data_IF_968575381316
#
_entry.id   IF_968575381316
#
_cell.length_a   1.000
_cell.length_b   1.000
_cell.length_c   1.000
_cell.angle_alpha   90.00
_cell.angle_beta   90.00
_cell.angle_gamma   90.00
#
_symmetry.space_group_name_H-M   'P 1'
#
loop_
_entity.id
_entity.type
_entity.pdbx_description
1 polymer ?
#
# COMPACT_ATOMS: atom_id res chain seq x y z
N UNK A 1 -5.47 1.31 7.01
CA UNK A 1 -4.45 3.15 7.35
C UNK A 1 -3.37 3.46 6.32
N UNK A 2 -3.19 4.67 6.19
CA UNK A 2 -2.30 5.08 5.08
C UNK A 2 -2.23 6.70 5.91
N UNK A 3 -0.37 6.33 5.91
CA UNK A 3 0.05 7.82 6.48
C UNK A 3 0.87 7.98 5.53
N UNK A 4 0.58 9.84 5.17
CA UNK A 4 2.17 10.02 4.28
C UNK A 4 2.21 11.72 5.23
N UNK A 5 3.59 11.74 4.79
CA UNK A 5 4.09 13.06 5.09
C UNK A 5 4.78 14.12 4.19
N UNK A 6 4.38 15.27 3.83
CA UNK A 6 4.41 16.61 2.78
C UNK A 6 4.50 17.54 3.96
N UNK A 7 5.18 18.05 2.83
CA UNK A 7 6.19 19.62 2.90
C UNK A 7 5.05 20.36 2.30
N UNK A 8 4.55 21.96 2.88
CA UNK A 8 3.67 22.72 2.04
C UNK A 8 5.06 23.62 1.47
N UNK A 9 4.90 23.37 -0.03
CA UNK A 9 6.55 24.27 -0.59
C UNK A 9 5.27 25.49 -0.54
N UNK A 10 7.07 26.56 -1.23
CA UNK A 10 6.25 27.83 -1.23
C UNK A 10 5.37 28.52 -2.51
N UNK A 11 4.87 27.44 -3.18
CA UNK A 11 4.09 27.66 -4.53
C UNK A 11 2.87 26.82 -3.73
N UNK A 12 2.59 26.76 -2.66
CA UNK A 12 1.31 26.10 -2.28
C UNK A 12 1.41 24.10 -2.53
N UNK A 13 2.12 23.58 -3.61
CA UNK A 13 2.59 22.28 -4.09
C UNK A 13 2.78 21.52 -2.65
N UNK A 14 2.43 20.43 -2.72
CA UNK A 14 2.89 19.45 -1.69
C UNK A 14 3.95 18.26 -1.97
N UNK A 15 4.90 18.66 -1.28
CA UNK A 15 5.99 17.16 -1.68
C UNK A 15 6.24 16.62 -0.28
N UNK A 16 6.45 14.85 -0.74
CA UNK A 16 6.30 13.84 0.21
C UNK A 16 7.92 14.08 0.55
N UNK A 17 8.03 14.02 2.02
CA UNK A 17 9.40 14.22 2.74
C UNK A 17 9.46 12.55 3.48
N UNK A 18 8.42 11.74 3.38
CA UNK A 18 8.44 10.97 3.89
C UNK A 18 7.78 9.56 3.18
N UNK A 19 7.87 8.46 3.18
CA UNK A 19 7.57 7.18 1.84
C UNK A 19 6.32 7.19 2.70
N UNK A 20 5.66 6.64 1.59
CA UNK A 20 4.39 6.37 2.31
C UNK A 20 4.63 5.24 3.15
N UNK A 21 3.23 5.17 4.51
CA UNK A 21 3.81 4.15 5.11
C UNK A 21 2.38 3.96 5.83
N UNK A 22 2.13 2.43 6.46
CA UNK A 22 0.66 2.33 6.91
C UNK A 22 0.80 0.86 6.92
N UNK A 23 -0.66 -0.02 7.30
CA UNK A 23 -0.86 -1.10 7.55
C UNK A 23 -1.80 -1.13 7.35
N UNK A 24 -2.90 -2.33 8.01
CA UNK A 24 -3.72 -3.14 8.18
C UNK A 24 -4.55 -2.69 9.81
N UNK A 25 -3.97 -1.36 10.01
CA UNK A 25 -4.93 -0.88 11.61
C UNK A 25 -5.89 0.10 11.17
N UNK A 26 -6.78 0.01 10.56
CA UNK A 26 -8.05 0.71 10.26
C UNK A 26 -9.20 -0.04 11.24
N UNK A 27 -10.14 0.55 11.29
CA UNK A 27 -11.66 -0.40 12.08
C UNK A 27 -11.99 -1.83 11.71
N UNK A 28 -11.42 -2.67 10.74
CA UNK A 28 -11.60 -3.63 10.80
C UNK A 28 -10.63 -4.11 11.84
N UNK A 29 -9.40 -3.44 12.33
CA UNK A 29 -8.95 -4.74 13.53
C UNK A 29 -9.85 -4.79 14.71
N UNK A 30 -11.13 -3.39 15.12
CA UNK A 30 -11.33 -3.84 16.19
C UNK A 30 -12.87 -4.52 15.88
N UNK A 31 -13.19 -4.28 14.58
CA UNK A 31 -14.42 -5.53 14.36
C UNK A 31 -13.70 -7.30 14.57
N UNK A 32 -12.45 -7.26 14.30
CA UNK A 32 -12.18 -8.57 14.86
C UNK A 32 -11.81 -8.58 15.67
N UNK A 33 -11.16 -7.96 16.82
CA UNK A 33 -11.15 -7.98 18.62
C UNK A 33 -12.78 -8.19 19.24
N UNK A 34 -14.06 -7.71 18.29
CA UNK A 34 -15.00 -7.75 18.47
C UNK A 34 -15.70 -9.21 18.40
N UNK A 35 -15.35 -9.80 17.17
CA UNK A 35 -15.55 -10.96 16.74
C UNK A 35 -14.98 -12.12 18.00
N UNK A 36 -13.95 -11.93 18.13
CA UNK A 36 -12.69 -12.38 19.20
C UNK A 36 -13.44 -12.21 20.12
N UNK A 37 -13.95 -11.34 21.14
CA UNK A 37 -15.00 -11.30 22.33
C UNK A 37 -16.44 -12.06 22.16
N UNK A 38 -17.35 -11.95 20.76
CA UNK A 38 -18.48 -13.04 20.84
C UNK A 38 -17.97 -14.44 20.60
N UNK A 39 -16.88 -14.71 20.06
CA UNK A 39 -16.78 -15.81 20.25
C UNK A 39 -16.58 -16.53 21.62
N UNK A 40 -15.19 -15.88 22.24
CA UNK A 40 -15.06 -16.15 23.96
C UNK A 40 -16.31 -16.20 25.12
N UNK A 41 -17.52 -15.07 24.31
CA UNK A 41 -18.66 -14.97 25.61
C UNK A 41 -19.72 -16.21 24.89
N UNK A 42 -19.91 -15.91 23.75
CA UNK A 42 -20.88 -17.85 23.65
C UNK A 42 -20.18 -19.36 23.37
N UNK A 43 -18.91 -18.92 24.06
CA UNK A 43 -18.04 -20.37 23.87
C UNK A 43 -17.90 -21.54 22.94
N UNK A 44 -17.80 -20.27 21.81
CA UNK A 44 -17.92 -20.92 20.20
C UNK A 44 -17.50 -20.19 19.02
N UNK A 45 -16.09 -20.33 18.54
CA UNK A 45 -15.57 -19.89 17.67
C UNK A 45 -16.16 -19.50 15.94
N UNK A 46 -17.03 -20.57 16.40
CA UNK A 46 -17.73 -20.67 14.71
C UNK A 46 -19.25 -19.71 15.02
N UNK A 47 -19.61 -19.24 15.91
CA UNK A 47 -21.07 -18.96 15.96
C UNK A 47 -21.64 -17.77 15.08
N UNK A 48 -20.45 -16.57 14.86
CA UNK A 48 -20.87 -15.50 13.61
C UNK A 48 -20.77 -16.12 12.26
N UNK A 49 -20.04 -17.01 12.25
CA UNK A 49 -19.99 -17.65 10.67
C UNK A 49 -20.85 -18.45 10.77
N UNK A 50 -21.65 -19.54 11.59
CA UNK A 50 -22.82 -20.36 11.69
C UNK A 50 -24.27 -19.63 11.33
N UNK A 51 -24.24 -18.06 12.18
CA UNK A 51 -25.23 -17.26 12.29
C UNK A 51 -25.43 -16.49 10.67
N UNK A 52 -23.94 -16.23 9.84
CA UNK A 52 -24.27 -15.79 8.57
C UNK A 52 -24.38 -17.06 7.57
N UNK A 53 -24.48 -17.96 7.90
CA UNK A 53 -24.91 -19.41 6.78
C UNK A 53 -26.69 -19.35 7.23
N UNK A 54 -27.02 -19.46 8.51
CA UNK A 54 -28.23 -19.40 8.62
C UNK A 54 -29.15 -18.35 8.97
N UNK A 55 -28.75 -17.26 8.89
CA UNK A 55 -29.31 -15.78 8.85
C UNK A 55 -28.48 -14.63 8.62
N UNK A 56 -28.24 -14.63 7.18
CA UNK A 56 -27.30 -13.26 6.82
C UNK A 56 -27.49 -12.13 7.23
N UNK A 57 -29.17 -11.75 7.30
CA UNK A 57 -29.91 -10.67 7.51
C UNK A 57 -29.53 -10.14 9.34
N UNK A 58 -29.58 -11.06 10.06
CA UNK A 58 -29.51 -10.62 11.13
C UNK A 58 -28.18 -10.58 11.81
N UNK A 59 -27.08 -11.14 10.91
CA UNK A 59 -25.59 -11.00 10.91
C UNK A 59 -25.20 -10.00 10.45
N UNK A 60 -25.91 -9.23 9.44
CA UNK A 60 -25.64 -7.76 8.66
C UNK A 60 -26.09 -7.11 10.14
N UNK A 61 -27.28 -7.35 10.38
CA UNK A 61 -27.54 -6.44 11.12
C UNK A 61 -26.96 -5.97 12.59
N UNK A 62 -26.30 -7.32 12.90
CA UNK A 62 -25.50 -6.92 14.36
C UNK A 62 -24.30 -6.32 14.00
N UNK A 63 -23.52 -6.68 12.53
CA UNK A 63 -22.40 -5.89 12.09
C UNK A 63 -22.56 -4.52 11.99
N UNK A 64 -23.77 -4.03 11.03
CA UNK A 64 -24.26 -2.51 11.32
C UNK A 64 -24.20 -1.92 12.60
N UNK A 65 -25.12 -2.85 13.29
CA UNK A 65 -24.97 -2.14 15.14
C UNK A 65 -23.80 -1.79 15.60
N UNK A 66 -22.62 -3.05 15.50
CA UNK A 66 -21.64 -2.79 16.27
C UNK A 66 -20.98 -1.59 15.38
N UNK A 67 -20.91 -1.00 13.61
CA UNK A 67 -20.45 0.15 13.17
C UNK A 67 -20.73 0.60 13.32
N UNK A 68 -22.10 1.62 13.58
CA UNK A 68 -22.49 2.94 14.42
C UNK A 68 -21.95 3.10 15.57
N UNK A 69 -21.78 2.02 16.25
CA UNK A 69 -21.64 2.39 17.77
C UNK A 69 -20.03 2.64 17.74
N UNK A 70 -19.20 1.42 17.61
CA UNK A 70 -17.59 1.90 16.67
C UNK A 70 -17.44 3.43 16.62
N UNK A 71 -18.26 4.11 16.22
CA UNK A 71 -17.92 5.29 15.35
C UNK A 71 -17.98 6.46 16.98
N UNK A 72 -19.02 5.73 17.79
CA UNK A 72 -19.39 6.59 18.69
C UNK A 72 -19.32 6.29 20.50
N UNK A 73 -17.74 5.77 20.40
CA UNK A 73 -17.47 5.49 21.71
C UNK A 73 -17.86 6.36 22.94
N UNK A 74 -18.20 5.95 23.83
CA UNK A 74 -18.89 6.95 25.00
C UNK A 74 -18.25 7.19 25.96
N UNK A 75 -17.73 8.02 26.59
CA UNK A 75 -16.96 8.25 28.16
C UNK A 75 -17.26 7.26 29.29
N UNK A 76 -18.28 6.75 29.64
CA UNK A 76 -18.86 5.77 30.08
C UNK A 76 -20.40 4.90 29.91
N UNK A 77 -20.47 4.18 30.57
CA UNK A 77 -21.56 3.49 30.20
C UNK A 77 -21.50 1.84 29.70
N UNK A 78 -22.43 1.05 29.52
CA UNK A 78 -21.88 0.09 28.56
C UNK A 78 -22.70 -0.10 26.99
N UNK A 79 -21.50 -0.35 26.55
CA UNK A 79 -22.44 -1.03 25.14
C UNK A 79 -23.35 -1.59 24.73
N UNK A 80 -24.87 -1.22 24.34
CA UNK A 80 -25.84 -2.27 24.23
C UNK A 80 -25.78 -2.44 22.84
N UNK A 81 -25.92 -3.62 22.36
CA UNK A 81 -26.12 -4.29 20.97
C UNK A 81 -27.23 -4.99 20.68
N UNK A 82 -28.44 -5.14 19.44
CA UNK A 82 -29.30 -5.93 20.14
C UNK A 82 -28.90 -7.10 19.50
N UNK A 83 -29.43 -8.07 20.16
CA UNK A 83 -28.60 -9.74 20.39
C UNK A 83 -29.85 -10.77 18.72
N UNK A 84 -29.01 -10.88 18.10
CA UNK A 84 -29.88 -11.84 16.49
C UNK A 84 -30.35 -12.98 17.72
N UNK A 85 -32.12 -13.47 17.55
CA UNK A 85 -32.01 -14.61 18.23
C UNK A 85 -31.72 -16.07 17.24
N UNK A 86 -31.25 -15.85 16.85
CA UNK A 86 -30.27 -16.97 16.37
C UNK A 86 -28.92 -17.28 16.64
N UNK A 87 -28.20 -16.19 17.26
CA UNK A 87 -26.97 -16.33 17.66
C UNK A 87 -27.06 -17.08 19.22
N UNK A 88 -28.22 -17.27 19.71
CA UNK A 88 -28.44 -17.93 21.20
C UNK A 88 -28.10 -19.36 20.91
N UNK A 89 -28.71 -19.69 19.95
CA UNK A 89 -29.07 -21.17 19.70
C UNK A 89 -27.41 -21.33 19.63
N UNK A 90 -26.17 -20.48 19.66
CA UNK A 90 -24.69 -21.27 19.40
C UNK A 90 -24.67 -21.11 21.04
N UNK A 91 -25.01 -20.95 22.41
CA UNK A 91 -24.75 -20.89 23.43
C UNK A 91 -25.12 -21.84 24.37
N UNK A 92 -24.29 -22.71 25.15
CA UNK A 92 -25.13 -24.00 25.92
C UNK A 92 -25.15 -22.99 27.44
N UNK A 93 -25.23 -22.12 27.41
CA UNK A 93 -25.58 -21.37 29.31
C UNK A 93 -26.43 -20.27 29.23
N UNK A 94 -26.23 -19.40 30.27
CA UNK A 94 -26.30 -17.87 30.31
C UNK A 94 -24.92 -17.52 30.12
N UNK A 95 -25.28 -16.42 28.87
CA UNK A 95 -23.53 -15.97 28.23
C UNK A 95 -23.54 -14.90 29.61
N UNK A 96 -21.86 -15.06 30.44
CA UNK A 96 -21.97 -14.02 31.08
C UNK A 96 -20.54 -14.10 31.23
N UNK A 97 -19.60 -13.11 30.77
CA UNK A 97 -18.00 -12.93 31.24
C UNK A 97 -17.88 -11.89 31.97
N UNK A 98 -17.87 -11.49 33.57
CA UNK A 98 -17.31 -10.84 34.40
C UNK A 98 -18.78 -9.83 34.59
N UNK A 99 -18.42 -8.47 34.37
CA UNK A 99 -19.85 -7.72 33.49
C UNK A 99 -20.68 -7.56 32.49
N UNK A 100 -19.72 -8.06 31.53
CA UNK A 100 -20.43 -8.22 30.19
C UNK A 100 -21.52 -9.33 30.39
N UNK A 101 -22.84 -9.18 29.80
CA UNK A 101 -24.06 -9.83 29.66
C UNK A 101 -24.65 -10.16 28.89
N UNK A 102 -25.19 -11.24 28.26
CA UNK A 102 -26.58 -11.41 27.19
C UNK A 102 -27.84 -11.86 27.55
N UNK A 103 -29.13 -10.92 27.53
CA UNK A 103 -30.13 -10.79 27.61
C UNK A 103 -30.90 -11.16 26.39
N UNK A 104 -32.29 -11.62 26.77
CA UNK A 104 -33.02 -12.23 25.32
C UNK A 104 -32.88 -11.30 24.82
N UNK A 105 -32.56 -9.56 24.17
CA UNK A 105 -32.33 -8.92 22.99
C UNK A 105 -31.30 -8.14 23.27
N UNK A 106 -30.55 -7.99 23.93
CA UNK A 106 -29.40 -7.18 24.32
C UNK A 106 -28.13 -8.05 24.49
N UNK A 107 -27.23 -7.95 23.78
CA UNK A 107 -25.75 -8.07 24.50
C UNK A 107 -25.24 -6.30 25.70
N UNK A 108 -24.87 -6.77 26.46
CA UNK A 108 -24.27 -5.89 26.87
C UNK A 108 -22.84 -5.63 27.12
N UNK A 109 -21.60 -4.65 26.84
CA UNK A 109 -20.46 -4.69 26.93
C UNK A 109 -19.95 -3.77 27.95
N UNK A 110 -18.76 -3.80 28.85
CA UNK A 110 -18.22 -3.44 29.39
C UNK A 110 -17.15 -2.24 28.70
N UNK A 111 -17.98 -0.76 29.16
CA UNK A 111 -17.06 0.64 28.42
C UNK A 111 -15.67 0.11 28.01
N UNK A 112 -15.20 -0.36 29.05
CA UNK A 112 -13.16 -0.13 29.37
C UNK A 112 -12.78 -2.02 28.52
N UNK A 113 -13.96 -3.01 27.91
CA UNK A 113 -13.57 -3.98 27.24
C UNK A 113 -13.99 -3.51 25.86
N UNK A 114 -14.83 -2.27 25.47
CA UNK A 114 -15.20 -2.02 24.12
C UNK A 114 -14.05 -1.08 24.19
N UNK A 115 -13.78 -0.44 25.08
CA UNK A 115 -12.34 0.43 24.24
C UNK A 115 -11.37 -0.15 24.64
N UNK A 116 -10.95 -1.53 24.79
CA UNK A 116 -9.92 -2.67 24.87
C UNK A 116 -9.96 -2.45 23.27
N UNK A 117 -10.76 -3.12 22.40
CA UNK A 117 -11.01 -3.24 21.45
C UNK A 117 -9.75 -2.48 20.19
N UNK A 118 -9.80 -1.46 20.23
CA UNK A 118 -9.19 0.09 19.94
C UNK A 118 -7.29 -0.01 20.21
N UNK A 119 -7.17 -1.18 21.26
CA UNK A 119 -5.72 -0.90 22.05
C UNK A 119 -4.85 -1.30 20.80
N UNK A 120 -5.13 -2.09 19.93
CA UNK A 120 -3.98 -2.70 19.08
C UNK A 120 -3.45 -1.51 17.81
N UNK A 121 -4.80 -1.09 17.23
CA UNK A 121 -4.96 -0.41 16.05
C UNK A 121 -4.22 1.20 16.92
N UNK A 122 -4.69 1.43 18.23
CA UNK A 122 -4.23 2.64 18.66
C UNK A 122 -2.63 2.64 19.15
N UNK A 123 -1.88 1.42 19.22
CA UNK A 123 -0.75 1.09 19.52
C UNK A 123 0.25 1.28 18.43
N UNK A 124 -0.75 0.73 17.13
CA UNK A 124 0.01 0.46 15.63
C UNK A 124 0.52 2.10 15.29
N UNK A 125 -1.04 2.66 15.63
CA UNK A 125 -0.70 4.08 14.59
C UNK A 125 0.14 5.54 15.37
N UNK A 126 0.24 5.09 17.09
CA UNK A 126 1.75 5.74 17.87
C UNK A 126 2.56 5.54 17.39
N UNK A 127 3.02 4.07 17.19
CA UNK A 127 4.02 3.64 17.00
C UNK A 127 4.99 4.36 15.64
N UNK A 128 4.15 3.79 14.60
CA UNK A 128 4.66 4.43 13.28
C UNK A 128 4.32 6.35 13.66
N UNK A 129 3.59 7.47 13.62
CA UNK A 129 3.97 8.34 14.07
C UNK A 129 5.00 8.45 14.65
N UNK A 130 5.83 7.82 15.85
CA UNK A 130 6.97 8.24 16.60
C UNK A 130 7.83 7.80 15.83
N UNK A 131 8.16 6.70 15.03
CA UNK A 131 8.82 6.33 14.13
C UNK A 131 9.14 7.32 12.76
N UNK A 132 8.04 7.81 12.45
CA UNK A 132 8.13 9.14 11.65
C UNK A 132 8.70 10.82 12.70
N UNK A 133 8.72 10.79 13.46
CA UNK A 133 9.10 11.51 14.32
C UNK A 133 10.68 11.86 14.54
N UNK A 134 10.98 10.40 14.53
CA UNK A 134 12.39 9.89 15.14
C UNK A 134 13.29 9.83 13.52
N UNK A 135 12.94 9.65 12.95
CA UNK A 135 13.39 10.10 11.23
C UNK A 135 13.42 11.24 10.63
N UNK A 136 12.41 12.59 11.03
CA UNK A 136 11.92 13.41 10.34
C UNK A 136 12.23 14.59 11.41
N UNK A 137 12.60 14.42 12.65
CA UNK A 137 12.71 15.50 13.60
C UNK A 137 11.14 15.92 14.47
N UNK A 138 10.61 16.75 12.99
CA UNK A 138 9.46 17.36 13.36
C UNK A 138 8.49 17.20 12.43
N UNK A 139 7.29 17.42 13.09
CA UNK A 139 5.91 17.73 12.61
C UNK A 139 5.11 18.43 12.90
N UNK A 140 4.86 19.43 12.24
CA UNK A 140 3.82 20.57 13.15
C UNK A 140 2.58 20.39 12.76
N UNK A 141 1.85 19.23 12.12
CA UNK A 141 0.38 19.17 12.38
C UNK A 141 0.33 17.62 11.62
N UNK A 142 -0.63 16.76 12.62
CA UNK A 142 -1.41 15.27 12.22
C UNK A 142 -2.86 15.75 11.79
N UNK A 143 -3.07 15.40 10.31
CA UNK A 143 -4.90 15.81 9.81
C UNK A 143 -5.08 14.31 10.02
N UNK A 144 -6.16 14.21 10.80
CA UNK A 144 -7.31 12.67 10.85
C UNK A 144 -8.25 12.87 9.84
N UNK A 145 -7.32 11.67 8.69
CA UNK A 145 -9.33 11.33 7.58
C UNK A 145 -9.24 10.04 7.54
N UNK A 146 -10.85 10.41 7.07
CA UNK A 146 -11.07 8.59 6.76
C UNK A 146 -12.32 8.24 7.93
N UNK A 147 -12.95 7.56 7.44
CA UNK A 147 -13.78 6.89 8.29
C UNK A 147 -13.53 6.18 9.89
N UNK A 148 -12.10 5.87 9.82
CA UNK A 148 -11.76 5.44 11.22
C UNK A 148 -11.49 6.72 12.36
N UNK A 149 -10.98 7.91 11.58
CA UNK A 149 -10.69 8.60 12.39
C UNK A 149 -12.45 9.31 13.20
N UNK A 150 -13.42 9.32 12.06
CA UNK A 150 -14.72 9.65 12.79
C UNK A 150 -14.78 9.15 14.73
N UNK A 151 -13.75 8.05 14.90
CA UNK A 151 -13.84 7.49 16.38
C UNK A 151 -13.21 8.80 17.19
N UNK A 152 -13.96 9.74 17.80
CA UNK A 152 -13.82 10.33 18.87
C UNK A 152 -12.49 10.04 20.20
N UNK A 153 -13.24 8.74 19.98
CA UNK A 153 -12.29 7.84 21.22
C UNK A 153 -10.99 7.45 20.96
N UNK A 154 -10.83 7.10 19.90
CA UNK A 154 -9.54 7.21 19.22
C UNK A 154 -8.37 8.07 18.71
N UNK A 155 -9.11 9.43 18.21
CA UNK A 155 -8.47 10.61 17.98
C UNK A 155 -7.82 11.22 19.69
N UNK A 156 -9.04 11.27 20.24
CA UNK A 156 -8.88 12.14 21.57
C UNK A 156 -6.99 10.89 22.74
N UNK A 157 -7.77 9.80 22.22
CA UNK A 157 -6.85 8.73 22.76
C UNK A 157 -4.98 8.77 22.19
N UNK A 158 -4.74 9.42 20.69
CA UNK A 158 -4.00 9.33 20.07
C UNK A 158 -3.17 11.32 20.01
N UNK A 159 -4.60 11.66 20.54
CA UNK A 159 -3.69 13.29 21.00
C UNK A 159 -3.39 13.46 22.50
N UNK A 160 -3.65 12.77 23.61
CA UNK A 160 -2.84 12.58 24.34
C UNK A 160 -1.87 11.90 24.66
N UNK A 161 -1.68 11.33 24.10
CA UNK A 161 -0.07 10.54 24.00
C UNK A 161 1.14 11.77 24.37
N UNK A 162 1.72 11.78 25.57
CA UNK A 162 2.81 12.55 25.51
C UNK A 162 3.67 12.88 24.91
N UNK A 163 4.21 12.30 23.68
CA UNK A 163 5.35 12.50 22.77
C UNK A 163 4.26 13.17 21.62
N UNK A 164 3.35 13.77 21.39
CA UNK A 164 2.72 14.67 20.97
C UNK A 164 2.53 15.80 21.07
N UNK A 165 2.62 15.70 22.46
CA UNK A 165 2.08 17.63 22.70
C UNK A 165 2.57 18.56 22.07
N UNK A 166 3.61 18.62 21.04
CA UNK A 166 3.71 19.43 20.56
C UNK A 166 3.33 19.70 19.14
N UNK A 167 2.05 18.44 18.99
CA UNK A 167 1.67 18.38 17.38
C UNK A 167 0.56 19.22 17.69
N UNK A 168 0.24 19.79 16.36
CA UNK A 168 -1.34 20.64 16.36
C UNK A 168 -2.11 19.31 15.66
N UNK A 169 -3.30 18.84 16.31
CA UNK A 169 -3.70 17.86 15.60
C UNK A 169 -5.10 18.34 14.84
N UNK A 170 -5.56 18.28 13.35
CA UNK A 170 -6.26 18.67 12.68
C UNK A 170 -7.49 17.33 12.64
N UNK A 171 -8.66 17.82 12.53
CA UNK A 171 -9.80 17.18 12.45
C UNK A 171 -11.16 18.02 11.23
N UNK A 172 -11.23 17.45 10.04
CA UNK A 172 -11.70 17.73 9.55
C UNK A 172 -13.38 17.84 9.81
N UNK A 173 -14.45 18.75 9.19
CA UNK A 173 -15.76 18.71 9.71
C UNK A 173 -16.43 17.52 9.64
N UNK A 174 -16.04 16.97 8.02
CA UNK A 174 -16.32 15.43 7.80
C UNK A 174 -15.06 14.58 7.22
N UNK A 175 -14.79 14.16 8.07
CA UNK A 175 -13.45 13.04 8.32
C UNK A 175 -14.04 11.75 7.01
N UNK A 176 -14.52 11.38 6.85
CA UNK A 176 -14.65 10.33 5.62
C UNK A 176 -14.68 10.86 4.64
N UNK A 177 -15.64 12.45 4.35
CA UNK A 177 -15.54 12.66 2.74
C UNK A 177 -14.49 13.46 2.69
N UNK A 178 -13.55 13.90 3.52
CA UNK A 178 -12.26 14.54 2.90
C UNK A 178 -11.30 14.23 1.72
N UNK A 179 -11.30 12.58 1.74
CA UNK A 179 -10.76 11.88 0.60
C UNK A 179 -11.07 12.10 -0.57
N UNK A 180 -12.43 11.68 0.01
CA UNK A 180 -13.15 11.90 -1.98
C UNK A 180 -12.98 13.26 -2.31
N UNK A 181 -13.27 14.14 -1.59
CA UNK A 181 -13.09 15.63 -1.82
C UNK A 181 -11.58 15.80 -2.72
N UNK A 182 -10.76 15.55 -1.73
CA UNK A 182 -9.34 15.50 -2.20
C UNK A 182 -8.90 14.27 -3.40
N UNK A 183 -9.43 13.49 -3.82
CA UNK A 183 -9.29 12.52 -5.00
C UNK A 183 -9.84 13.50 -6.25
N UNK A 184 -10.76 14.45 -5.94
CA UNK A 184 -11.86 14.79 -6.98
C UNK A 184 -10.74 16.32 -7.21
N UNK A 185 -10.15 17.08 -6.56
CA UNK A 185 -9.21 18.02 -6.40
C UNK A 185 -8.15 17.45 -7.08
N UNK A 186 -7.84 16.55 -6.58
CA UNK A 186 -6.25 15.42 -7.05
C UNK A 186 -6.27 15.89 -8.57
N UNK A 187 -7.63 14.67 -9.06
CA UNK A 187 -8.20 14.86 -10.52
C UNK A 187 -8.03 15.53 -11.53
N UNK A 188 -8.33 17.15 -10.88
CA UNK A 188 -8.57 18.57 -11.81
C UNK A 188 -7.05 18.82 -11.34
N UNK A 189 -6.31 18.95 -10.66
CA UNK A 189 -4.89 19.29 -10.45
C UNK A 189 -3.91 18.42 -10.17
N UNK A 190 -3.77 17.46 -10.86
CA UNK A 190 -2.51 16.37 -10.11
C UNK A 190 -0.63 16.89 -9.93
N UNK A 191 -0.79 17.66 -10.48
CA UNK A 191 0.18 18.76 -9.53
C UNK A 191 0.69 19.37 -8.61
N UNK A 192 -0.50 19.50 -8.05
CA UNK A 192 -1.28 19.62 -6.40
C UNK A 192 0.02 19.19 -5.69
N UNK A 193 0.67 17.59 -5.86
CA UNK A 193 1.12 17.03 -5.57
C UNK A 193 2.71 16.29 -6.61
N UNK A 194 3.56 17.79 -6.09
CA UNK A 194 4.78 18.25 -6.45
C UNK A 194 5.95 17.09 -6.63
N UNK A 195 5.95 16.34 -5.94
CA UNK A 195 7.16 15.15 -5.40
C UNK A 195 6.48 14.35 -4.63
N UNK A 196 7.12 12.83 -4.95
CA UNK A 196 6.99 12.08 -4.48
C UNK A 196 7.81 11.59 -3.72
N UNK A 197 7.95 10.60 -2.59
CA UNK A 197 9.44 9.71 -2.45
C UNK A 197 8.61 8.07 -2.95
N UNK A 198 9.78 7.66 -3.26
CA UNK A 198 9.76 5.73 -3.89
C UNK A 198 9.17 5.28 -2.97
N UNK A 199 8.51 4.36 -2.79
CA UNK A 199 8.48 3.40 -1.77
C UNK A 199 8.77 2.19 -1.78
N UNK A 200 9.83 1.84 -3.28
CA UNK A 200 10.26 0.23 -3.40
C UNK A 200 11.74 1.03 -4.47
N UNK A 201 12.37 0.15 -4.23
CA UNK A 201 13.60 0.03 -5.16
C UNK A 201 12.90 -0.23 -7.14
N UNK A 202 12.84 0.06 -7.94
CA UNK A 202 12.42 -0.32 -8.84
C UNK A 202 13.57 -0.31 -10.00
N UNK A 203 13.31 -1.51 -10.66
CA UNK A 203 14.61 -1.95 -11.63
C UNK A 203 13.42 -2.65 -12.86
N UNK A 204 14.68 -3.27 -13.84
CA UNK A 204 14.52 -3.47 -14.79
C UNK A 204 15.39 -4.93 -14.95
N UNK A 205 15.10 -6.50 -15.37
CA UNK A 205 15.62 -7.83 -15.54
C UNK A 205 16.76 -7.47 -17.07
N UNK A 206 17.92 -7.36 -16.82
CA UNK A 206 18.78 -7.15 -17.98
C UNK A 206 19.82 -8.42 -17.79
N UNK A 207 20.62 -8.34 -19.47
CA UNK A 207 21.95 -8.80 -19.45
C UNK A 207 23.23 -7.63 -19.71
N UNK A 208 23.83 -8.16 -19.16
CA UNK A 208 25.23 -7.08 -19.79
C UNK A 208 26.26 -7.51 -19.82
N UNK A 209 27.64 -7.33 -20.65
CA UNK A 209 28.98 -8.07 -20.44
C UNK A 209 29.02 -8.56 -19.56
N UNK A 210 29.38 -9.99 -19.13
CA UNK A 210 29.99 -10.31 -18.45
C UNK A 210 31.20 -9.65 -17.49
N UNK A 211 31.71 -9.35 -16.43
CA UNK A 211 32.62 -9.06 -15.70
C UNK A 211 33.06 -9.62 -14.63
N UNK A 212 34.23 -10.84 -14.22
CA UNK A 212 34.06 -11.48 -13.32
C UNK A 212 34.12 -10.80 -12.19
N UNK A 213 34.93 -9.41 -12.00
CA UNK A 213 35.08 -8.70 -10.91
C UNK A 213 33.82 -8.46 -9.84
N UNK A 214 32.92 -8.58 -10.50
CA UNK A 214 31.59 -8.05 -10.10
C UNK A 214 30.10 -8.98 -10.03
N UNK A 215 30.54 -10.01 -11.27
CA UNK A 215 29.11 -10.66 -11.60
C UNK A 215 29.55 -12.55 -11.21
N UNK A 216 28.51 -12.74 -10.65
CA UNK A 216 28.63 -14.29 -10.07
C UNK A 216 28.77 -14.97 -11.06
N UNK A 217 29.76 -16.35 -11.28
CA UNK A 217 29.95 -17.35 -12.34
C UNK A 217 28.60 -18.24 -12.79
N UNK A 218 27.85 -18.40 -11.97
CA UNK A 218 26.59 -18.89 -12.21
C UNK A 218 25.80 -18.33 -13.20
N UNK A 219 25.89 -17.12 -13.16
CA UNK A 219 25.24 -16.00 -13.77
C UNK A 219 25.79 -15.99 -15.57
N UNK A 220 27.16 -16.21 -15.49
CA UNK A 220 27.87 -16.08 -16.92
C UNK A 220 26.66 -17.49 -18.06
N UNK A 221 26.80 -16.90 -19.14
CA UNK A 221 26.32 -17.32 -20.34
C UNK A 221 26.89 -16.66 -21.28
N UNK A 222 27.19 -17.77 -22.68
CA UNK A 222 27.39 -17.33 -23.74
C UNK A 222 25.90 -17.06 -24.71
N UNK A 223 25.66 -16.06 -25.15
CA UNK A 223 24.80 -15.47 -25.86
C UNK A 223 25.53 -14.37 -27.23
N UNK A 224 25.15 -15.35 -28.40
CA UNK A 224 25.57 -14.84 -29.78
C UNK A 224 27.27 -14.44 -29.99
N UNK A 225 27.74 -15.78 -28.99
CA UNK A 225 29.29 -15.31 -29.08
C UNK A 225 29.79 -14.40 -28.15
N UNK A 226 28.94 -13.92 -27.37
CA UNK A 226 29.66 -12.48 -26.04
C UNK A 226 29.38 -13.46 -24.85
N UNK A 227 30.04 -12.83 -23.92
CA UNK A 227 30.26 -13.62 -22.61
C UNK A 227 29.34 -12.60 -21.80
N UNK A 228 27.73 -12.71 -21.33
CA UNK A 228 26.98 -12.32 -20.59
C UNK A 228 27.00 -12.62 -19.02
N UNK A 229 26.54 -11.50 -18.64
CA UNK A 229 25.69 -11.80 -16.85
C UNK A 229 24.13 -11.68 -17.53
N UNK A 230 23.50 -12.86 -16.86
CA UNK A 230 21.87 -12.68 -17.12
C UNK A 230 21.65 -12.39 -15.75
N UNK A 231 20.11 -11.76 -15.56
CA UNK A 231 19.39 -11.27 -14.83
C UNK A 231 19.99 -10.59 -13.66
N UNK A 232 20.43 -9.23 -14.38
CA UNK A 232 21.14 -8.18 -13.50
C UNK A 232 19.63 -7.34 -13.44
N UNK A 233 19.75 -6.97 -12.45
CA UNK A 233 18.73 -6.17 -11.90
C UNK A 233 19.38 -4.70 -12.30
N UNK A 234 18.78 -3.97 -13.15
CA UNK A 234 19.19 -2.29 -13.39
C UNK A 234 17.98 -1.56 -12.31
N UNK A 235 18.67 -1.34 -12.05
CA UNK A 235 17.84 -0.14 -10.88
C UNK A 235 17.59 1.19 -11.62
N UNK A 236 16.43 1.37 -11.70
CA UNK A 236 16.12 2.92 -12.44
C UNK A 236 15.76 3.90 -11.46
N UNK A 237 15.62 3.78 -10.05
CA UNK A 237 14.61 4.53 -9.09
C UNK A 237 15.12 3.48 -7.61
N UNK A 238 15.39 4.26 -6.70
CA UNK A 238 16.15 3.86 -5.47
C UNK A 238 14.73 4.31 -4.82
N UNK A 239 14.30 2.78 -3.42
CA UNK A 239 13.88 3.24 -2.58
C UNK A 239 13.80 4.67 -1.68
N UNK A 240 12.97 5.77 -1.48
CA UNK A 240 13.33 7.10 -1.05
C UNK A 240 13.82 8.26 -1.52
N UNK A 241 14.12 7.82 -3.23
CA UNK A 241 14.27 8.73 -4.34
C UNK A 241 13.36 9.91 -4.05
N UNK A 242 13.21 11.15 -4.17
CA UNK A 242 12.77 12.14 -4.73
C UNK A 242 12.42 12.34 -6.05
N UNK A 243 10.87 12.26 -6.32
CA UNK A 243 10.60 12.25 -7.69
C UNK A 243 9.06 13.28 -7.92
N UNK A 244 9.95 14.23 -8.94
CA UNK A 244 8.69 15.36 -9.37
C UNK A 244 7.90 14.27 -9.93
N UNK A 245 6.91 15.72 -10.04
CA UNK A 245 5.80 15.21 -11.05
C UNK A 245 6.15 15.09 -12.86
N UNK A 246 6.63 15.29 -12.96
CA UNK A 246 7.28 15.15 -14.86
C UNK A 246 8.83 14.85 -14.62
N UNK A 247 9.58 14.55 -13.30
CA UNK A 247 10.32 13.88 -13.61
C UNK A 247 10.98 12.51 -14.76
N UNK A 248 11.68 12.74 -15.59
CA UNK A 248 11.95 11.56 -16.51
C UNK A 248 13.25 10.72 -15.81
N UNK A 249 12.94 9.07 -15.99
CA UNK A 249 13.91 8.55 -15.63
C UNK A 249 14.45 7.41 -17.08
N UNK A 250 15.53 7.81 -17.68
CA UNK A 250 15.78 6.64 -19.27
C UNK A 250 16.98 5.66 -19.50
N UNK A 251 16.27 4.68 -19.85
CA UNK A 251 16.93 3.55 -20.01
C UNK A 251 17.18 3.42 -21.28
N UNK A 252 18.60 3.31 -21.63
CA UNK A 252 19.02 3.09 -23.66
C UNK A 252 19.51 1.75 -23.97
N UNK A 253 18.77 1.06 -24.74
CA UNK A 253 18.98 -0.64 -24.92
C UNK A 253 19.09 -0.77 -26.42
N UNK A 254 19.71 -1.81 -26.53
CA UNK A 254 20.03 -2.43 -28.23
C UNK A 254 18.99 -3.97 -27.43
N UNK A 255 18.47 -4.66 -28.82
CA UNK A 255 18.24 -5.74 -29.50
C UNK A 255 18.04 -6.07 -30.53
N UNK A 256 18.99 -7.38 -30.55
CA UNK A 256 19.84 -8.29 -32.31
C UNK A 256 18.50 -9.10 -32.63
N UNK A 257 17.97 -8.69 -33.91
CA UNK A 257 16.99 -9.73 -34.24
C UNK A 257 17.39 -9.64 -36.21
N UNK A 258 18.60 -10.57 -35.85
CA UNK A 258 19.15 -11.32 -37.33
C UNK A 258 18.01 -12.77 -38.01
N UNK A 259 17.41 -13.37 -37.14
CA UNK A 259 16.55 -14.14 -37.75
C UNK A 259 15.48 -13.86 -37.94
N UNK A 260 14.49 -14.22 -38.96
CA UNK A 260 13.34 -14.05 -39.54
C UNK A 260 12.35 -14.32 -38.30
N UNK A 261 12.09 -15.15 -37.81
CA UNK A 261 11.40 -15.55 -36.63
C UNK A 261 11.53 -14.48 -35.70
N UNK A 262 12.69 -14.03 -35.27
CA UNK A 262 12.77 -12.89 -33.84
C UNK A 262 13.12 -11.64 -34.60
N UNK A 263 12.45 -11.18 -36.06
CA UNK A 263 11.81 -10.18 -36.06
C UNK A 263 10.30 -9.52 -35.92
N UNK A 264 9.88 -10.75 -35.96
CA UNK A 264 8.45 -10.88 -35.76
C UNK A 264 7.81 -10.98 -34.15
N UNK A 265 8.68 -11.18 -33.54
CA UNK A 265 8.74 -11.24 -31.97
C UNK A 265 8.64 -9.97 -31.43
N UNK A 266 7.77 -9.83 -30.34
CA UNK A 266 7.61 -8.67 -29.81
C UNK A 266 9.19 -8.41 -28.16
N UNK A 267 9.51 -7.59 -28.07
CA UNK A 267 10.80 -7.33 -26.78
C UNK A 267 10.00 -7.15 -26.00
N UNK A 268 9.84 -8.21 -25.15
CA UNK A 268 9.77 -8.22 -23.27
C UNK A 268 10.73 -7.35 -22.32
N UNK A 269 10.77 -7.08 -21.91
CA UNK A 269 11.36 -6.15 -20.82
C UNK A 269 10.72 -6.47 -19.37
N UNK A 270 11.00 -7.00 -18.11
CA UNK A 270 10.18 -7.29 -16.98
C UNK A 270 10.83 -6.27 -15.74
N UNK A 271 9.71 -5.66 -15.13
CA UNK A 271 9.72 -4.80 -14.12
C UNK A 271 9.82 -5.20 -12.90
N UNK A 272 10.60 -5.22 -11.60
CA UNK A 272 10.69 -5.56 -11.03
C UNK A 272 10.77 -4.35 -9.32
N UNK A 273 10.27 -4.88 -8.12
CA UNK A 273 10.34 -3.97 -6.99
C UNK A 273 11.07 -4.33 -5.99
N UNK A 274 11.49 -3.97 -5.32
CA UNK A 274 12.47 -4.57 -3.89
C UNK A 274 12.35 -3.67 -2.80
N UNK A 275 12.98 -3.89 -1.90
CA UNK A 275 13.32 -2.97 -0.82
C UNK A 275 14.69 -3.28 -0.27
N UNK A 276 14.72 -2.28 0.16
CA UNK A 276 16.74 -2.60 0.90
C UNK A 276 17.53 -2.77 0.03
N UNK A 277 18.23 -2.19 -1.22
CA UNK A 277 18.77 -2.57 -2.08
C UNK A 277 19.84 -1.68 -1.57
N UNK A 278 20.87 -1.76 -1.49
CA UNK A 278 22.10 -1.14 -1.53
C UNK A 278 22.93 -0.57 -2.65
N UNK A 279 22.88 0.37 -2.82
CA UNK A 279 23.34 1.22 -4.03
C UNK A 279 24.70 1.16 -5.02
N UNK A 280 25.66 0.33 -4.13
CA UNK A 280 27.28 -0.07 -4.51
C UNK A 280 26.78 -1.62 -4.55
N UNK A 281 25.68 -2.38 -4.42
CA UNK A 281 26.31 -4.05 -4.76
C UNK A 281 25.40 -4.53 -5.86
N UNK A 282 26.06 -5.21 -7.12
CA UNK A 282 25.60 -6.24 -7.97
C UNK A 282 24.04 -6.87 -7.56
N UNK A 283 22.83 -6.43 -7.78
CA UNK A 283 21.91 -7.58 -7.56
C UNK A 283 21.27 -8.16 -8.72
N UNK A 284 20.32 -8.91 -8.31
CA UNK A 284 19.77 -10.16 -9.43
C UNK A 284 18.42 -9.73 -9.47
N UNK A 285 17.87 -9.89 -10.40
CA UNK A 285 16.36 -10.10 -10.56
C UNK A 285 15.43 -11.24 -10.01
N UNK A 286 16.27 -12.20 -9.67
CA UNK A 286 16.42 -13.55 -9.07
C UNK A 286 16.65 -13.82 -7.87
N UNK A 287 17.60 -12.77 -7.27
CA UNK A 287 17.04 -12.69 -5.59
C UNK A 287 16.09 -12.80 -4.68
N UNK A 288 16.30 -12.97 -3.64
CA UNK A 288 15.58 -12.86 -2.67
C UNK A 288 14.83 -11.79 -2.44
N UNK A 289 13.46 -11.12 -2.02
CA UNK A 289 12.86 -9.98 -2.34
C UNK A 289 12.69 -9.38 -3.19
N UNK A 290 12.78 -9.58 -4.32
CA UNK A 290 12.09 -9.30 -5.76
C UNK A 290 11.19 -9.66 -6.04
N UNK A 291 10.48 -9.05 -6.12
CA UNK A 291 8.72 -8.98 -7.04
C UNK A 291 8.81 -8.27 -8.39
N UNK A 292 7.72 -9.48 -9.17
CA UNK A 292 7.73 -8.82 -10.31
C UNK A 292 6.68 -7.64 -10.24
N UNK A 293 6.54 -6.69 -10.79
CA UNK A 293 5.45 -5.62 -11.34
C UNK A 293 4.66 -6.06 -12.66
N UNK A 294 5.51 -5.96 -13.20
CA UNK A 294 4.73 -6.47 -14.47
C UNK A 294 5.97 -6.66 -15.72
N UNK A 295 5.21 -6.48 -16.72
CA UNK A 295 6.28 -6.76 -18.49
C UNK A 295 5.72 -5.63 -19.32
N UNK A 296 6.60 -4.74 -19.62
CA UNK A 296 6.72 -4.05 -21.00
C UNK A 296 7.02 -4.73 -22.20
N UNK A 297 6.14 -4.34 -23.30
CA UNK A 297 6.06 -5.38 -24.03
C UNK A 297 6.23 -4.61 -25.53
N UNK A 298 7.40 -4.62 -26.47
CA UNK A 298 7.03 -3.90 -27.31
C UNK A 298 6.99 -4.32 -28.37
N UNK A 299 5.62 -3.83 -29.23
CA UNK A 299 5.44 -4.70 -30.55
C UNK A 299 6.24 -4.00 -31.55
N UNK A 300 7.25 -4.91 -32.45
CA UNK A 300 7.12 -4.76 -33.73
C UNK A 300 6.27 -4.12 -34.70
N UNK A 301 7.10 -3.13 -35.80
CA UNK A 301 6.54 -2.77 -37.04
C UNK A 301 5.91 -3.73 -37.51
N UNK A 302 4.99 -3.70 -38.46
CA UNK A 302 4.17 -4.13 -39.45
C UNK A 302 5.46 -4.95 -40.49
N UNK A 303 6.66 -4.47 -40.65
CA UNK A 303 7.46 -5.42 -41.63
C UNK A 303 8.67 -6.35 -40.91
N UNK A 304 8.55 -5.82 -39.62
CA UNK A 304 9.28 -6.52 -38.25
C UNK A 304 10.28 -5.99 -38.06
N UNK A 305 11.15 -6.48 -36.83
CA UNK A 305 12.23 -5.34 -36.79
C UNK A 305 12.99 -5.46 -37.97
N UNK A 306 13.90 -4.35 -37.89
CA UNK A 306 15.04 -4.54 -38.19
C UNK A 306 16.14 -5.33 -37.76
N UNK A 307 17.43 -5.70 -38.23
CA UNK A 307 18.53 -6.88 -37.38
C UNK A 307 18.97 -6.44 -36.47
N UNK A 308 18.91 -4.80 -35.83
CA UNK A 308 19.34 -4.34 -34.45
C UNK A 308 18.63 -3.47 -34.33
N UNK A 309 18.17 -3.10 -33.32
CA UNK A 309 16.37 -2.13 -33.07
C UNK A 309 17.69 -1.47 -31.62
N UNK A 310 17.38 0.13 -31.37
CA UNK A 310 18.36 1.11 -30.66
C UNK A 310 16.45 1.59 -29.78
N UNK A 311 16.58 1.34 -28.55
CA UNK A 311 15.58 2.10 -27.92
C UNK A 311 15.49 2.69 -27.32
N UNK A 312 14.86 3.89 -26.34
CA UNK A 312 15.13 4.48 -25.01
C UNK A 312 13.80 4.17 -24.40
N UNK A 313 13.66 3.71 -23.19
CA UNK A 313 12.76 3.80 -22.23
C UNK A 313 12.66 5.11 -21.31
N UNK A 314 11.66 5.45 -21.50
CA UNK A 314 11.39 6.70 -20.38
C UNK A 314 10.03 6.38 -19.58
N UNK A 315 10.69 6.28 -18.23
CA UNK A 315 9.76 6.17 -16.64
C UNK A 315 9.15 7.30 -15.98
N UNK A 316 8.30 7.41 -16.07
CA UNK A 316 7.78 8.41 -15.11
C UNK A 316 7.08 7.93 -13.55
N UNK A 317 7.61 8.17 -12.67
CA UNK A 317 7.30 7.79 -10.94
C UNK A 317 6.97 8.44 -10.74
N UNK A 318 6.91 9.91 -10.67
CA UNK A 318 6.50 10.80 -9.76
C UNK A 318 4.74 11.01 -9.87
N UNK A 319 3.97 10.49 -10.45
CA UNK A 319 2.71 10.29 -11.30
C UNK A 319 2.39 9.61 -10.52
N UNK A 320 0.48 9.30 -10.00
CA UNK A 320 -0.01 8.41 -9.20
C UNK A 320 0.13 6.89 -9.78
N UNK A 321 0.72 6.59 -11.12
CA UNK A 321 1.14 5.32 -12.20
C UNK A 321 2.37 5.30 -12.36
N UNK A 322 2.93 4.17 -12.71
CA UNK A 322 4.25 4.34 -13.25
C UNK A 322 3.72 4.55 -14.98
N UNK A 323 4.43 5.28 -15.17
CA UNK A 323 4.03 6.26 -16.75
C UNK A 323 5.52 5.52 -17.53
N UNK A 324 5.26 5.02 -18.53
CA UNK A 324 6.15 4.23 -19.51
C UNK A 324 6.06 4.43 -21.03
N UNK A 325 7.11 4.90 -21.31
CA UNK A 325 7.34 5.02 -22.84
C UNK A 325 8.63 4.81 -23.66
N UNK A 326 8.10 4.24 -24.72
CA UNK A 326 9.38 3.62 -25.57
C UNK A 326 9.65 4.33 -27.06
N UNK A 327 10.86 4.93 -27.21
CA UNK A 327 11.46 5.28 -28.40
C UNK A 327 12.41 4.82 -29.27
N UNK A 328 12.31 4.95 -30.74
CA UNK A 328 13.95 4.46 -31.20
C UNK A 328 14.37 5.34 -31.44
N UNK A 329 15.66 4.79 -30.83
CA UNK A 329 16.88 6.31 -30.49
C UNK A 329 17.13 6.43 -32.00
N UNK A 330 17.24 7.85 -32.17
CA UNK A 330 17.81 8.03 -33.07
C UNK A 330 16.83 8.86 -34.33
N UNK A 331 15.52 8.44 -33.86
CA UNK A 331 14.66 8.62 -35.27
C UNK A 331 13.23 9.47 -34.69
N UNK A 332 13.43 9.20 -32.88
CA UNK A 332 12.19 9.34 -31.81
C UNK A 332 10.50 9.13 -32.71
N UNK A 333 10.74 8.04 -33.14
CA UNK A 333 9.73 7.16 -33.54
C UNK A 333 9.37 6.35 -32.15
N UNK A 334 7.92 7.25 -31.50
CA UNK A 334 7.31 6.20 -30.56
C UNK A 334 6.95 4.99 -31.17
N UNK A 335 7.26 4.02 -30.06
CA UNK A 335 7.24 2.59 -30.24
C UNK A 335 6.14 1.83 -29.42
N UNK A 336 5.39 1.27 -30.48
CA UNK A 336 3.91 0.92 -29.96
C UNK A 336 4.36 -0.25 -28.51
N UNK A 337 4.09 0.37 -27.61
CA UNK A 337 4.28 -0.03 -25.80
C UNK A 337 3.31 -0.55 -25.01
N UNK A 338 2.86 -2.04 -24.72
CA UNK A 338 1.85 -2.31 -23.71
C UNK A 338 2.76 -2.69 -22.64
N UNK A 339 1.67 -2.94 -21.39
CA UNK A 339 2.09 -2.76 -19.84
C UNK A 339 1.32 -3.54 -19.65
N UNK A 340 1.91 -5.10 -18.95
CA UNK A 340 0.74 -6.07 -18.62
C UNK A 340 1.70 -6.23 -17.12
N UNK A 341 0.40 -6.31 -16.09
CA UNK A 341 0.59 -6.17 -14.54
C UNK A 341 0.30 -8.02 -14.68
N UNK A 342 1.59 -8.10 -13.75
CA UNK A 342 1.96 -9.76 -13.20
C UNK A 342 0.67 -10.21 -12.31
#
# INVERSE_FOLDING_TARGET
MDIVVHEIMKDNTLAEVYKASGGPWGGTVVDEEFKKFVYKLFDNESCLEELWKIAPLDALDLERDFEAKKRNVRASGKLTLRLPQKLKMFSNTNVQDGNNSVTLEHMYIENDEFKSFFTAAKNAIIKIIENILKDIGQIDSVILVGGFSCSKFLRDEIMAYPAFSNIKFLSPFDPGLVVLQGAVLYGYNPQAVSARKARYTYGMRVMRHFNPKIHLESKCSMVDGNLVCKDVFYTVVYEGDLLRYDDEKTYKAMSNHTSKARKSMPIKLELFQAKDIDRDQVVFATDDGMTSVGKIILWPPEEGWPDIVKYELKFYFGQTNIGIECYETGNNIKLKTTFELD
#
